data_IF_449221594469
#
_entry.id   IF_449221594469
#
_cell.length_a   1.000
_cell.length_b   1.000
_cell.length_c   1.000
_cell.angle_alpha   90.00
_cell.angle_beta   90.00
_cell.angle_gamma   90.00
#
_symmetry.space_group_name_H-M   'P 1'
#
loop_
_entity.id
_entity.type
_entity.pdbx_description
1 polymer ?
#
# COMPACT_ATOMS: atom_id res chain seq x y z
N UNK A 1 -9.91 -9.38 1.11
CA UNK A 1 -9.22 -8.78 0.06
C UNK A 1 -9.38 -9.18 -1.08
N UNK A 2 -9.68 -8.48 -2.66
CA UNK A 2 -9.87 -8.89 -3.86
C UNK A 2 -8.69 -8.96 -4.12
N UNK A 3 -7.54 -10.15 -5.42
CA UNK A 3 -5.97 -10.08 -5.43
C UNK A 3 -6.26 -9.23 -6.51
N UNK A 4 -5.33 -8.42 -7.24
CA UNK A 4 -4.99 -7.55 -8.27
C UNK A 4 -5.65 -8.41 -9.65
N UNK A 5 -4.99 -9.99 -9.77
CA UNK A 5 -5.67 -10.39 -10.94
C UNK A 5 -6.92 -10.96 -10.96
N UNK A 6 -7.70 -11.03 -9.83
CA UNK A 6 -8.92 -11.19 -9.36
C UNK A 6 -10.29 -9.76 -9.83
N UNK A 7 -9.38 -8.34 -9.62
CA UNK A 7 -10.11 -7.37 -9.56
C UNK A 7 -9.49 -7.46 -11.63
N UNK A 8 -8.75 -7.62 -12.53
CA UNK A 8 -8.78 -7.78 -13.32
C UNK A 8 -9.53 -8.29 -14.13
N UNK A 9 -9.91 -9.22 -13.77
CA UNK A 9 -10.96 -10.28 -14.60
C UNK A 9 -12.31 -9.65 -14.19
N UNK A 10 -12.32 -9.03 -13.23
CA UNK A 10 -13.92 -8.50 -12.82
C UNK A 10 -13.91 -7.20 -13.82
N UNK A 11 -12.96 -6.52 -13.78
CA UNK A 11 -13.05 -5.19 -15.29
C UNK A 11 -13.40 -5.94 -16.55
N UNK A 12 -12.88 -6.66 -16.74
CA UNK A 12 -12.86 -7.39 -18.26
C UNK A 12 -14.09 -7.86 -18.39
N UNK A 13 -14.91 -8.64 -17.21
CA UNK A 13 -16.39 -9.27 -17.14
C UNK A 13 -17.02 -7.98 -17.38
N UNK A 14 -16.52 -6.88 -17.23
CA UNK A 14 -17.38 -6.16 -16.53
C UNK A 14 -17.84 -5.47 -18.43
N UNK A 15 -16.71 -5.15 -19.01
CA UNK A 15 -16.77 -4.19 -20.54
C UNK A 15 -17.04 -5.23 -21.43
N UNK A 16 -16.86 -6.56 -20.85
CA UNK A 16 -17.11 -7.79 -22.23
C UNK A 16 -18.71 -7.67 -22.02
N UNK A 17 -19.46 -7.51 -20.47
CA UNK A 17 -20.51 -7.39 -20.79
C UNK A 17 -21.34 -6.42 -20.65
N UNK A 18 -21.60 -5.60 -21.53
CA UNK A 18 -22.22 -4.15 -21.48
C UNK A 18 -22.37 -3.11 -20.07
N UNK A 19 -21.12 -3.45 -19.94
CA UNK A 19 -20.77 -2.67 -18.20
C UNK A 19 -21.95 -2.98 -17.48
N UNK A 20 -22.45 -4.58 -17.05
CA UNK A 20 -23.07 -4.89 -16.42
C UNK A 20 -22.63 -5.79 -15.00
N UNK A 21 -22.65 -4.76 -13.89
CA UNK A 21 -22.22 -5.13 -12.68
C UNK A 21 -22.55 -6.40 -12.05
N UNK A 22 -23.79 -7.28 -12.47
CA UNK A 22 -24.69 -7.71 -12.05
C UNK A 22 -24.41 -8.98 -12.52
N UNK A 23 -24.32 -9.10 -13.98
CA UNK A 23 -23.71 -9.98 -15.15
C UNK A 23 -22.21 -10.76 -14.98
N UNK A 24 -21.19 -9.63 -14.80
CA UNK A 24 -20.22 -9.66 -14.53
C UNK A 24 -19.52 -10.64 -12.66
N UNK A 25 -20.07 -9.72 -12.07
CA UNK A 25 -20.21 -10.46 -10.83
C UNK A 25 -20.61 -11.88 -10.84
N UNK A 26 -21.44 -12.50 -11.60
CA UNK A 26 -22.39 -13.76 -11.53
C UNK A 26 -21.64 -14.64 -12.49
N UNK A 27 -21.01 -14.10 -13.55
CA UNK A 27 -20.08 -14.96 -13.83
C UNK A 27 -18.83 -14.64 -13.43
N UNK A 28 -17.94 -14.10 -12.55
CA UNK A 28 -16.84 -13.88 -11.71
C UNK A 28 -16.99 -14.92 -10.69
N UNK A 29 -18.39 -15.09 -10.53
CA UNK A 29 -18.55 -16.04 -9.14
C UNK A 29 -18.37 -17.39 -9.75
N UNK A 30 -19.10 -18.05 -10.79
CA UNK A 30 -19.31 -19.24 -11.93
C UNK A 30 -17.64 -19.51 -11.89
N UNK A 31 -16.76 -18.57 -12.14
CA UNK A 31 -15.76 -18.77 -13.05
C UNK A 31 -14.97 -19.05 -11.74
N UNK A 32 -14.98 -18.58 -10.28
CA UNK A 32 -14.06 -19.28 -9.35
C UNK A 32 -14.67 -19.72 -8.73
N UNK A 33 -15.93 -20.42 -8.62
CA UNK A 33 -16.40 -21.11 -7.95
C UNK A 33 -17.19 -21.03 -6.53
N UNK A 34 -17.24 -19.60 -6.42
CA UNK A 34 -17.61 -18.85 -4.66
C UNK A 34 -18.94 -18.86 -4.84
N UNK A 35 -19.57 -20.04 -4.33
CA UNK A 35 -21.08 -20.02 -4.48
C UNK A 35 -21.74 -19.86 -3.52
N UNK A 36 -20.95 -18.74 -2.52
CA UNK A 36 -21.50 -18.55 -1.40
C UNK A 36 -22.24 -17.17 -1.49
N UNK A 37 -23.45 -17.28 -0.81
CA UNK A 37 -25.12 -15.84 -0.66
C UNK A 37 -24.19 -14.42 -0.58
N UNK A 38 -22.86 -14.83 0.34
CA UNK A 38 -22.52 -13.59 0.68
C UNK A 38 -20.92 -13.88 0.05
N UNK A 39 -21.17 -13.03 -1.42
CA UNK A 39 -19.72 -12.62 -2.38
C UNK A 39 -19.01 -11.66 -1.48
N UNK A 40 -17.83 -11.57 -1.20
CA UNK A 40 -16.64 -10.33 -1.16
C UNK A 40 -16.92 -9.24 -1.91
N UNK A 41 -17.57 -8.98 -3.29
CA UNK A 41 -17.73 -8.31 -4.24
C UNK A 41 -19.21 -7.98 -3.70
N UNK A 42 -20.00 -6.50 -3.62
CA UNK A 42 -20.96 -6.10 -3.93
C UNK A 42 -21.03 -5.42 -5.40
N UNK A 43 -22.25 -5.27 -6.16
CA UNK A 43 -22.39 -4.74 -6.97
C UNK A 43 -21.66 -3.07 -7.00
N UNK A 44 -22.03 -2.44 -5.87
CA UNK A 44 -22.01 -1.18 -5.81
C UNK A 44 -20.22 -0.88 -5.60
N UNK A 45 -19.64 -2.23 -5.15
CA UNK A 45 -18.14 -2.37 -4.70
C UNK A 45 -17.41 -2.73 -5.83
N UNK A 46 -18.49 -3.23 -7.05
CA UNK A 46 -17.21 -3.36 -8.59
C UNK A 46 -17.35 -2.24 -9.19
N UNK A 47 -18.72 -1.02 -9.15
CA UNK A 47 -18.56 -0.08 -9.65
C UNK A 47 -17.65 0.80 -8.94
N UNK A 48 -17.19 1.05 -7.35
CA UNK A 48 -16.01 2.01 -7.06
C UNK A 48 -15.03 1.40 -7.72
N UNK A 49 -14.43 0.39 -7.83
CA UNK A 49 -13.44 -0.73 -8.71
C UNK A 49 -13.27 0.05 -10.09
N UNK A 50 -14.46 0.22 -10.76
CA UNK A 50 -13.75 0.72 -12.10
C UNK A 50 -13.78 2.09 -12.23
N UNK A 51 -14.31 3.12 -11.39
CA UNK A 51 -14.57 4.20 -11.04
C UNK A 51 -12.95 4.36 -10.70
N UNK A 52 -12.11 3.51 -9.43
CA UNK A 52 -10.72 3.61 -9.49
C UNK A 52 -9.88 3.37 -10.72
N UNK A 53 -10.23 2.69 -11.09
CA UNK A 53 -9.55 2.58 -12.61
C UNK A 53 -9.98 3.30 -13.65
N UNK A 54 -10.76 3.77 -13.74
CA UNK A 54 -10.74 4.86 -14.86
C UNK A 54 -10.00 6.00 -14.29
N UNK A 55 -10.16 6.40 -12.71
CA UNK A 55 -9.86 7.51 -12.58
C UNK A 55 -7.66 7.62 -12.09
N UNK A 56 -7.72 5.99 -12.22
CA UNK A 56 -5.91 5.99 -11.91
C UNK A 56 -5.29 5.01 -12.57
N UNK A 57 -6.07 4.69 -13.60
CA UNK A 57 -5.10 3.36 -14.79
C UNK A 57 -4.67 2.25 -13.88
N UNK A 58 -4.74 2.54 -12.03
CA UNK A 58 -4.04 0.79 -11.36
C UNK A 58 -5.19 0.36 -10.71
N UNK A 59 -4.91 -0.82 -10.67
CA UNK A 59 -5.67 -1.82 -9.99
C UNK A 59 -5.67 -2.08 -8.91
N UNK A 60 -4.03 -1.90 -8.34
CA UNK A 60 -3.47 -2.15 -6.56
C UNK A 60 -4.81 -0.72 -5.83
N UNK A 61 -4.30 -1.79 -4.86
CA UNK A 61 -5.48 -0.89 -3.93
C UNK A 61 -4.33 0.40 -3.43
N UNK A 62 -5.30 1.64 -3.12
CA UNK A 62 -4.04 2.43 -2.49
C UNK A 62 -3.12 2.18 -1.57
N UNK A 63 -2.39 2.30 -1.38
CA UNK A 63 -1.00 2.31 0.19
C UNK A 63 -1.92 2.70 1.59
N UNK A 64 -1.59 1.95 1.96
CA UNK A 64 -2.40 1.90 3.80
C UNK A 64 -2.41 3.33 4.15
N UNK A 65 -3.05 4.76 3.48
CA UNK A 65 -2.65 5.56 4.63
C UNK A 65 -3.28 5.79 6.18
N UNK A 66 -2.85 4.66 6.54
CA UNK A 66 -2.41 4.95 8.03
C UNK A 66 -1.51 6.02 9.02
N UNK A 67 -2.07 5.66 10.07
CA UNK A 67 -0.88 6.76 10.96
C UNK A 67 0.61 5.97 10.52
N UNK A 68 1.76 6.87 9.98
CA UNK A 68 3.31 6.31 10.13
C UNK A 68 3.64 5.91 11.08
N UNK A 69 4.20 4.50 11.34
CA UNK A 69 4.81 3.87 12.52
C UNK A 69 5.73 4.72 13.18
N UNK A 70 5.84 4.88 14.56
CA UNK A 70 6.56 5.55 15.18
C UNK A 70 8.11 5.14 15.29
N UNK A 71 8.47 3.83 14.59
CA UNK A 71 9.54 3.83 13.84
C UNK A 71 9.81 4.73 12.97
N UNK A 72 9.11 5.03 11.70
CA UNK A 72 9.52 5.71 10.40
C UNK A 72 9.83 6.87 10.88
N UNK A 73 8.49 7.97 11.71
CA UNK A 73 8.99 8.74 11.94
C UNK A 73 10.25 9.25 12.85
N UNK A 74 10.77 8.31 13.65
CA UNK A 74 12.00 8.42 13.99
C UNK A 74 13.03 8.09 13.65
N UNK A 75 13.33 7.55 12.72
CA UNK A 75 14.63 7.16 11.84
C UNK A 75 15.08 8.42 11.20
N UNK A 76 14.28 9.35 10.41
CA UNK A 76 15.43 10.65 10.22
C UNK A 76 16.05 11.48 11.33
N UNK A 77 14.64 11.83 12.62
CA UNK A 77 15.62 12.48 13.66
C UNK A 77 17.05 12.07 14.15
N UNK A 78 16.74 10.80 14.28
CA UNK A 78 17.60 9.77 14.81
C UNK A 78 19.25 9.81 14.24
N UNK A 79 19.07 9.74 12.63
CA UNK A 79 19.98 9.99 11.96
C UNK A 79 20.62 11.41 11.97
N UNK A 80 20.11 12.41 11.34
CA UNK A 80 20.36 13.82 12.01
C UNK A 80 20.90 13.77 13.18
N UNK A 81 20.55 13.70 14.49
CA UNK A 81 21.49 13.26 16.12
C UNK A 81 22.61 12.89 15.78
N UNK A 82 22.48 11.55 14.80
CA UNK A 82 23.72 10.86 15.03
C UNK A 82 24.98 11.81 13.73
N UNK A 83 24.65 12.00 13.30
CA UNK A 83 25.51 12.79 11.96
C UNK A 83 25.94 14.11 12.98
N UNK A 84 25.43 14.84 13.72
CA UNK A 84 25.84 15.80 14.49
C UNK A 84 26.73 15.35 15.94
N UNK A 85 26.26 14.22 16.15
CA UNK A 85 27.34 13.76 16.80
C UNK A 85 28.38 13.35 16.99
N UNK A 86 28.38 12.72 15.32
CA UNK A 86 29.77 12.33 14.73
C UNK A 86 30.27 13.96 14.28
N UNK A 87 30.07 14.67 13.82
CA UNK A 87 30.55 15.72 13.35
C UNK A 87 30.99 16.88 14.44
N UNK A 88 30.94 16.48 15.83
CA UNK A 88 31.40 17.37 16.98
C UNK A 88 32.44 16.53 17.35
N UNK A 89 32.16 15.33 17.47
CA UNK A 89 33.56 14.02 18.02
C UNK A 89 34.65 14.21 16.88
N UNK A 90 34.52 14.67 15.91
CA UNK A 90 35.40 15.24 14.91
C UNK A 90 36.51 16.41 15.12
N UNK A 91 36.05 16.88 15.94
CA UNK A 91 36.26 18.74 16.53
C UNK A 91 37.01 18.65 17.74
N UNK A 92 36.49 17.86 19.16
CA UNK A 92 37.11 17.41 19.87
C UNK A 92 37.67 16.20 20.77
N UNK A 93 39.10 15.95 20.00
CA UNK A 93 39.33 15.25 21.42
C UNK A 93 40.68 15.69 21.57
N UNK A 94 40.70 16.98 22.38
CA UNK A 94 42.17 17.54 22.54
C UNK A 94 42.80 16.38 24.08
N UNK A 95 43.62 15.75 23.83
CA UNK A 95 44.08 14.74 24.07
C UNK A 95 44.59 15.44 25.88
N UNK A 96 44.37 14.57 26.81
CA UNK A 96 44.24 14.73 28.17
C UNK A 96 44.47 13.67 29.12
N UNK A 97 45.78 12.85 28.43
CA UNK A 97 46.84 11.90 28.91
C UNK A 97 48.23 12.08 28.57
N UNK A 98 48.97 13.03 28.91
CA UNK A 98 50.56 13.48 29.43
C UNK A 98 51.04 14.41 30.55
N UNK A 99 50.70 13.33 31.38
CA UNK A 99 51.50 13.85 32.74
C UNK A 99 51.83 13.41 33.82
N UNK A 100 52.44 12.61 33.71
CA UNK A 100 53.24 11.58 34.73
C UNK A 100 54.89 11.60 34.03
N UNK A 101 55.25 12.64 34.39
CA UNK A 101 56.81 12.17 34.30
C UNK A 101 57.39 13.06 36.25
#
# INVERSE_FOLDING_TARGET
MLSAPDKALLLKLFYMNEESAIIALRKFRVQKNVNSGKGPLTSAGLLKLVKSFEETGKLEDRARAGRPCMKEARAPSIAVEMEAIAFEADSGISSAREAAR
#
